data_IF_594348416283
#
_entry.id   IF_594348416283
#
_cell.length_a   1.000
_cell.length_b   1.000
_cell.length_c   1.000
_cell.angle_alpha   90.00
_cell.angle_beta   90.00
_cell.angle_gamma   90.00
#
_symmetry.space_group_name_H-M   'P 1'
#
loop_
_entity.id
_entity.type
_entity.pdbx_description
1 polymer ?
#
# COMPACT_ATOMS: atom_id res chain seq x y z
N UNK A 1 -27.31 4.17 -46.97
CA UNK A 1 -26.72 4.55 -45.97
C UNK A 1 -26.51 4.61 -44.78
N UNK A 2 -27.83 3.26 -44.16
CA UNK A 2 -27.40 3.07 -42.80
C UNK A 2 -26.32 2.21 -42.30
N UNK A 3 -25.73 1.61 -43.37
CA UNK A 3 -24.45 0.79 -43.10
C UNK A 3 -23.28 1.19 -42.27
N UNK A 4 -23.07 2.28 -43.23
CA UNK A 4 -21.67 3.29 -42.76
C UNK A 4 -21.55 3.60 -41.37
N UNK A 5 -23.32 3.97 -40.80
CA UNK A 5 -23.10 4.34 -39.40
C UNK A 5 -22.68 3.31 -38.61
N UNK A 6 -23.16 2.23 -38.52
CA UNK A 6 -23.14 0.63 -37.74
C UNK A 6 -21.50 0.87 -37.55
N UNK A 7 -20.83 0.92 -39.04
CA UNK A 7 -19.09 0.50 -39.11
C UNK A 7 -18.37 1.74 -37.94
N UNK A 8 -19.04 2.44 -37.62
CA UNK A 8 -17.89 4.00 -37.22
C UNK A 8 -18.74 3.57 -35.63
N UNK A 9 -19.65 2.97 -35.19
CA UNK A 9 -20.52 2.78 -33.83
C UNK A 9 -19.03 1.89 -33.11
N UNK A 10 -19.19 0.43 -33.99
CA UNK A 10 -18.07 -0.97 -33.93
C UNK A 10 -16.54 -0.25 -33.19
N UNK A 11 -16.59 0.56 -34.20
CA UNK A 11 -15.05 1.34 -34.13
C UNK A 11 -14.61 1.91 -33.21
N UNK A 12 -15.73 2.55 -31.89
CA UNK A 12 -15.57 3.15 -30.77
C UNK A 12 -15.89 2.56 -29.61
N UNK A 13 -16.20 1.40 -29.90
CA UNK A 13 -16.52 0.12 -28.65
C UNK A 13 -14.83 -0.61 -28.29
N UNK A 14 -14.33 -0.51 -29.69
CA UNK A 14 -13.16 -1.43 -29.15
C UNK A 14 -12.01 -0.90 -28.81
N UNK A 15 -11.93 0.93 -28.41
CA UNK A 15 -11.03 1.73 -27.36
C UNK A 15 -11.27 1.00 -26.28
N UNK A 16 -12.15 0.47 -25.11
CA UNK A 16 -12.18 0.32 -23.95
C UNK A 16 -11.07 -0.63 -23.69
N UNK A 17 -9.65 0.10 -22.84
CA UNK A 17 -8.88 -0.63 -23.02
C UNK A 17 -9.12 -0.44 -21.16
N UNK A 18 -7.87 -1.58 -20.97
CA UNK A 18 -7.84 -2.57 -19.37
C UNK A 18 -7.35 -1.35 -18.37
N UNK A 19 -8.74 -0.69 -17.46
CA UNK A 19 -8.25 0.03 -16.64
C UNK A 19 -7.98 -1.09 -15.50
N UNK A 20 -6.74 -1.40 -14.79
CA UNK A 20 -6.57 -1.60 -13.54
C UNK A 20 -7.10 -0.56 -12.44
N UNK A 21 -7.21 -1.14 -11.41
CA UNK A 21 -7.31 -0.18 -10.82
C UNK A 21 -5.77 -0.14 -9.24
N UNK A 22 -5.90 0.98 -9.07
CA UNK A 22 -4.40 1.08 -8.31
C UNK A 22 -4.38 1.91 -6.70
N UNK A 23 -3.92 1.55 -6.02
CA UNK A 23 -4.05 2.25 -4.92
C UNK A 23 -2.52 2.90 -4.06
N UNK A 24 -2.61 3.65 -3.07
CA UNK A 24 -1.40 4.01 -2.45
C UNK A 24 -1.01 3.23 -1.34
N UNK A 25 0.16 2.80 -0.86
CA UNK A 25 -0.01 2.21 0.49
C UNK A 25 1.23 3.41 0.75
N UNK A 26 1.05 3.60 2.52
CA UNK A 26 2.14 4.63 3.23
C UNK A 26 2.95 3.50 4.02
N UNK A 27 3.86 3.79 4.36
CA UNK A 27 4.38 3.10 5.51
C UNK A 27 5.04 4.54 6.40
N UNK A 28 4.50 4.22 7.43
CA UNK A 28 4.45 5.49 8.61
C UNK A 28 5.01 5.07 9.91
N UNK A 29 6.23 6.01 10.86
CA UNK A 29 6.26 5.86 12.15
C UNK A 29 5.16 6.10 12.80
N UNK A 30 4.13 5.17 13.87
CA UNK A 30 3.56 5.54 15.08
C UNK A 30 4.12 5.58 16.12
N UNK A 31 3.92 6.78 16.94
CA UNK A 31 4.32 6.96 18.27
C UNK A 31 3.23 7.52 19.36
N UNK A 32 2.72 6.78 20.74
CA UNK A 32 1.82 7.30 21.62
C UNK A 32 2.15 9.15 21.75
N UNK A 33 1.06 9.85 22.34
CA UNK A 33 1.25 10.80 22.70
C UNK A 33 0.89 11.28 24.30
N UNK A 34 0.09 10.33 24.69
CA UNK A 34 -0.30 10.01 26.05
C UNK A 34 0.47 9.51 26.92
N UNK A 35 1.46 8.99 26.40
CA UNK A 35 2.65 8.23 27.51
C UNK A 35 4.14 8.43 26.49
N UNK A 36 4.45 9.75 27.30
CA UNK A 36 5.79 10.24 26.56
C UNK A 36 6.76 9.09 27.37
N UNK A 37 6.74 7.90 27.86
CA UNK A 37 7.79 7.15 28.56
C UNK A 37 7.23 5.93 28.47
N UNK A 38 6.18 5.66 27.38
CA UNK A 38 5.99 4.62 26.78
C UNK A 38 6.79 3.74 25.68
N UNK A 39 6.20 2.43 25.02
CA UNK A 39 6.43 1.43 23.99
C UNK A 39 7.53 2.88 22.79
N UNK A 40 8.23 1.95 22.70
CA UNK A 40 8.96 2.64 21.53
C UNK A 40 8.26 2.74 19.73
N UNK A 41 8.41 3.66 18.89
CA UNK A 41 7.54 3.80 18.26
C UNK A 41 7.30 3.16 16.94
N UNK A 42 6.35 2.19 16.83
CA UNK A 42 6.36 1.64 15.93
C UNK A 42 6.69 1.63 14.22
N UNK A 43 6.51 0.87 13.20
CA UNK A 43 6.70 0.98 11.61
C UNK A 43 5.70 -0.11 11.42
N UNK A 44 4.45 0.83 10.78
CA UNK A 44 3.23 0.45 9.87
C UNK A 44 3.09 0.66 8.56
N UNK A 45 2.97 -0.26 7.75
CA UNK A 45 2.49 -0.06 6.10
C UNK A 45 0.68 -0.16 6.34
N UNK A 46 -0.01 0.36 5.68
CA UNK A 46 -1.33 0.63 5.75
C UNK A 46 -1.33 1.39 4.28
N UNK A 47 -2.72 1.18 3.74
CA UNK A 47 -2.94 2.19 2.50
C UNK A 47 -3.99 3.43 2.95
N UNK A 48 -4.24 3.73 4.29
CA UNK A 48 -4.39 5.00 5.21
C UNK A 48 -3.87 5.99 5.12
N UNK A 49 -3.66 6.93 4.75
CA UNK A 49 -3.05 7.98 4.16
C UNK A 49 -2.82 8.69 5.60
N UNK A 50 -1.64 9.17 6.34
CA UNK A 50 -1.29 9.56 7.58
C UNK A 50 -2.36 9.97 8.31
N UNK A 51 -3.13 11.33 7.23
CA UNK A 51 -4.04 11.96 8.36
C UNK A 51 -5.50 11.10 8.60
N UNK A 52 -5.84 10.18 7.42
CA UNK A 52 -6.91 9.28 8.04
C UNK A 52 -6.36 8.24 9.14
N UNK A 53 -5.07 7.88 8.71
CA UNK A 53 -4.85 6.61 9.73
C UNK A 53 -5.17 7.37 11.59
N UNK A 54 -4.50 8.82 11.40
CA UNK A 54 -4.65 9.63 12.64
C UNK A 54 -6.22 9.66 13.28
N UNK A 55 -7.16 9.64 12.13
CA UNK A 55 -8.62 10.13 12.51
C UNK A 55 -9.06 8.54 13.27
N UNK A 56 -8.65 7.52 12.26
CA UNK A 56 -9.33 6.26 12.45
C UNK A 56 -8.81 5.81 14.20
N UNK A 57 -7.57 6.09 14.55
CA UNK A 57 -6.79 5.33 15.58
C UNK A 57 -6.86 6.47 16.72
N UNK A 58 -7.86 7.47 16.76
CA UNK A 58 -8.56 8.66 18.30
C UNK A 58 -7.74 9.49 17.92
N UNK A 59 -6.68 9.73 16.48
CA UNK A 59 -6.85 11.21 16.70
C UNK A 59 -5.50 11.90 16.94
N UNK A 60 -5.17 13.00 16.60
CA UNK A 60 -3.95 13.61 16.75
C UNK A 60 -3.35 13.90 18.09
N UNK A 61 -4.23 14.18 19.18
CA UNK A 61 -3.83 13.91 20.65
C UNK A 61 -3.18 12.78 21.37
N UNK A 62 -4.25 11.56 20.49
CA UNK A 62 -3.62 10.29 20.78
C UNK A 62 -2.11 10.06 20.56
N UNK A 63 -2.05 9.86 19.00
CA UNK A 63 -0.84 9.85 18.43
C UNK A 63 -0.64 10.46 17.57
N UNK A 64 1.19 10.51 17.17
CA UNK A 64 1.39 11.01 16.36
C UNK A 64 1.76 10.09 15.37
N UNK A 65 2.15 10.34 13.85
CA UNK A 65 2.20 9.66 12.41
C UNK A 65 3.52 10.78 11.93
N UNK A 66 4.57 9.66 11.21
CA UNK A 66 5.41 10.22 10.60
C UNK A 66 5.74 9.51 9.17
N UNK A 67 5.72 9.81 8.28
CA UNK A 67 5.39 9.33 7.33
C UNK A 67 7.15 8.77 6.80
N UNK A 68 7.14 7.98 6.21
CA UNK A 68 8.43 7.42 5.93
C UNK A 68 8.60 7.11 4.45
N UNK A 69 7.50 6.41 3.94
CA UNK A 69 7.60 5.89 2.44
C UNK A 69 5.91 5.69 2.09
N UNK A 70 6.13 5.88 0.64
CA UNK A 70 5.07 5.43 -0.41
C UNK A 70 5.55 4.67 -1.53
N UNK A 71 4.52 4.19 -2.17
CA UNK A 71 4.52 3.50 -3.42
C UNK A 71 3.03 3.69 -3.92
N UNK A 72 2.92 2.73 -5.18
CA UNK A 72 1.92 2.44 -5.99
C UNK A 72 1.42 0.94 -5.78
N UNK A 73 0.63 0.60 -5.62
CA UNK A 73 0.18 -0.97 -5.66
C UNK A 73 -0.96 -1.06 -7.17
N UNK A 74 -1.00 -1.75 -7.77
CA UNK A 74 -1.72 -2.16 -8.65
C UNK A 74 -2.95 -3.03 -8.04
N UNK A 75 -4.29 -3.28 -8.30
CA UNK A 75 -5.17 -4.12 -7.39
C UNK A 75 -6.32 -3.22 -6.90
N UNK A 76 -6.86 -4.23 -5.86
CA UNK A 76 -7.47 -3.01 -4.59
C UNK A 76 -7.37 -3.76 -3.11
N UNK A 77 -7.48 -3.05 -2.17
CA UNK A 77 -7.08 -3.28 -1.12
C UNK A 77 -8.17 -4.27 -0.30
N UNK A 78 -8.65 -4.98 -0.94
CA UNK A 78 -9.62 -5.64 -0.16
C UNK A 78 -9.46 -6.93 0.45
N UNK A 79 -8.44 -6.98 1.10
CA UNK A 79 -7.90 -8.32 1.95
C UNK A 79 -6.91 -9.23 1.31
N UNK A 80 -6.08 -8.48 0.34
CA UNK A 80 -5.04 -9.10 -0.30
C UNK A 80 -3.58 -8.40 0.38
N UNK A 81 -2.58 -9.25 0.19
CA UNK A 81 -1.76 -8.30 0.94
C UNK A 81 -1.02 -7.33 0.28
N UNK A 82 -0.13 -6.55 0.68
CA UNK A 82 -0.17 -4.87 0.40
C UNK A 82 1.15 -5.48 -0.49
N UNK A 83 0.99 -4.71 -1.40
CA UNK A 83 2.42 -5.26 -2.76
C UNK A 83 3.24 -4.60 -1.85
N UNK A 84 5.04 -5.12 -2.47
CA UNK A 84 6.08 -5.02 -1.86
C UNK A 84 6.64 -3.46 -2.37
N UNK A 85 7.55 -2.75 -1.58
CA UNK A 85 7.92 -1.57 -2.03
C UNK A 85 8.93 -1.41 -3.05
N UNK A 86 9.04 -0.81 -4.15
CA UNK A 86 9.97 -0.75 -5.15
C UNK A 86 11.59 -0.96 -4.90
N UNK A 87 11.68 -0.18 -3.42
CA UNK A 87 12.89 -0.50 -2.96
C UNK A 87 13.92 -1.43 -2.34
N UNK A 88 12.61 -1.96 -1.55
CA UNK A 88 12.65 -3.66 -0.15
C UNK A 88 13.71 -4.37 -1.69
N UNK A 89 12.99 -3.86 -3.12
CA UNK A 89 12.99 -5.54 -4.32
C UNK A 89 14.80 -5.04 -4.52
N UNK A 90 15.12 -3.75 -4.24
CA UNK A 90 16.30 -3.33 -5.06
C UNK A 90 17.52 -3.98 -4.00
N UNK A 91 16.79 -4.08 -2.56
CA UNK A 91 17.88 -4.19 -1.50
C UNK A 91 18.01 -5.78 -1.06
N UNK A 92 17.07 -6.74 -1.72
CA UNK A 92 16.73 -8.51 -1.82
C UNK A 92 17.87 -8.37 -2.50
N UNK A 93 17.73 -7.86 -4.05
CA UNK A 93 18.99 -7.98 -5.08
C UNK A 93 20.23 -8.20 -4.59
N UNK A 94 20.68 -7.18 -3.54
CA UNK A 94 21.97 -6.58 -3.10
C UNK A 94 22.60 -7.48 -2.00
N UNK A 95 22.01 -7.54 -1.10
CA UNK A 95 22.62 -8.90 -0.42
C UNK A 95 21.49 -9.98 -0.45
N UNK A 96 21.97 -11.28 -0.89
CA UNK A 96 21.39 -12.82 -0.80
C UNK A 96 21.41 -13.10 0.42
N UNK A 97 22.13 -12.92 1.18
CA UNK A 97 22.86 -13.72 2.42
C UNK A 97 21.55 -13.64 4.27
N UNK A 98 20.58 -12.72 4.18
CA UNK A 98 19.72 -12.53 5.07
C UNK A 98 18.10 -12.84 4.86
N UNK A 99 17.92 -13.66 3.91
CA UNK A 99 16.61 -13.93 3.42
C UNK A 99 16.15 -15.63 3.96
N UNK A 100 16.63 -16.24 4.92
CA UNK A 100 16.51 -17.55 5.30
C UNK A 100 16.34 -17.59 7.60
N UNK A 101 16.03 -16.58 7.73
CA UNK A 101 15.80 -16.80 9.13
C UNK A 101 14.37 -16.05 9.83
N UNK A 102 13.34 -15.81 9.26
CA UNK A 102 12.17 -15.66 9.30
C UNK A 102 11.70 -16.62 8.67
N UNK A 103 11.43 -17.89 8.97
CA UNK A 103 10.79 -19.03 8.42
C UNK A 103 10.77 -19.94 9.06
N UNK A 104 10.96 -20.27 10.46
CA UNK A 104 11.12 -20.97 11.20
C UNK A 104 11.16 -20.93 12.95
N UNK A 105 9.80 -20.79 13.28
CA UNK A 105 9.42 -20.34 14.73
C UNK A 105 8.05 -20.82 14.76
N UNK A 106 7.23 -21.55 14.56
CA UNK A 106 5.69 -22.16 14.53
C UNK A 106 5.36 -23.30 14.25
N UNK A 107 5.87 -24.38 15.35
CA UNK A 107 5.25 -25.73 14.82
C UNK A 107 5.62 -26.22 16.54
N UNK A 108 4.62 -25.89 17.42
CA UNK A 108 4.31 -26.77 18.39
C UNK A 108 2.69 -26.57 18.66
#
# INVERSE_FOLDING_TARGET
MLTHSFNKLLIVATIALSANAEYRVYQYMVSSRLNPRGPASVIITSTLDPNSYVKYHGGNRSIRVNLLNTWMCKGHTGGDPVCAAPLAKLMDVTNPEEAQEQGNNGAL
#
